data_IF_765517155859
#
_entry.id   IF_765517155859
#
_cell.length_a   1.000
_cell.length_b   1.000
_cell.length_c   1.000
_cell.angle_alpha   90.00
_cell.angle_beta   90.00
_cell.angle_gamma   90.00
#
_symmetry.space_group_name_H-M   'P 1'
#
loop_
_entity.id
_entity.type
_entity.pdbx_description
1 polymer ?
#
# COMPACT_ATOMS: atom_id res chain seq x y z
N UNK A 1 22.58 -9.92 6.03
CA UNK A 1 21.58 -9.49 4.80
C UNK A 1 20.89 -7.98 4.55
N UNK A 2 21.36 -7.32 3.46
CA UNK A 2 21.46 -5.66 3.20
C UNK A 2 20.18 -5.29 3.42
N UNK A 3 19.09 -5.98 2.65
CA UNK A 3 17.63 -5.86 2.25
C UNK A 3 17.07 -5.47 3.66
N UNK A 4 17.14 -6.28 5.22
CA UNK A 4 16.81 -5.96 5.99
C UNK A 4 16.82 -4.37 6.34
N UNK A 5 18.14 -4.11 6.21
CA UNK A 5 18.42 -2.26 6.79
C UNK A 5 18.03 -1.77 5.81
N UNK A 6 17.88 -1.69 4.41
CA UNK A 6 17.11 -0.95 3.51
C UNK A 6 15.66 -0.73 4.02
N UNK A 7 15.26 -1.95 4.07
CA UNK A 7 13.21 -1.57 4.07
C UNK A 7 13.17 -0.75 5.48
N UNK A 8 14.42 -1.53 6.64
CA UNK A 8 14.17 -0.37 7.76
C UNK A 8 14.36 0.77 7.75
N UNK A 9 15.42 1.45 7.13
CA UNK A 9 15.65 2.99 6.92
C UNK A 9 14.62 3.61 6.11
N UNK A 10 13.67 3.04 5.12
CA UNK A 10 12.43 3.23 4.54
C UNK A 10 11.20 3.71 5.69
N UNK A 11 11.01 2.64 6.20
CA UNK A 11 9.57 2.33 6.98
C UNK A 11 9.98 3.35 8.22
N UNK A 12 11.45 3.82 8.58
CA UNK A 12 11.36 5.15 9.46
C UNK A 12 11.52 6.55 8.81
N UNK A 13 11.74 6.69 7.83
CA UNK A 13 11.90 7.83 7.20
C UNK A 13 10.20 7.98 7.07
N UNK A 14 9.32 7.11 6.10
CA UNK A 14 8.06 7.30 5.90
C UNK A 14 7.69 7.85 7.27
N UNK A 15 7.81 7.19 8.31
CA UNK A 15 7.20 7.54 9.27
C UNK A 15 7.49 8.96 10.10
N UNK A 16 8.48 8.97 10.02
CA UNK A 16 8.59 10.19 10.16
C UNK A 16 8.22 11.09 9.47
N UNK A 17 8.22 11.13 8.35
CA UNK A 17 7.44 12.27 7.42
C UNK A 17 6.55 12.59 7.29
N UNK A 18 5.56 10.66 7.85
CA UNK A 18 3.97 11.00 8.12
C UNK A 18 3.59 11.88 9.70
N UNK A 19 4.59 11.68 10.42
CA UNK A 19 4.35 12.45 11.62
C UNK A 19 4.45 13.56 11.63
N UNK A 20 5.33 14.06 10.75
CA UNK A 20 5.40 16.11 10.63
C UNK A 20 4.20 16.30 10.30
N UNK A 21 3.62 15.83 8.83
CA UNK A 21 2.32 15.60 8.46
C UNK A 21 0.93 15.93 9.28
N UNK A 22 1.15 15.47 10.01
CA UNK A 22 0.13 14.77 10.88
C UNK A 22 0.16 16.36 12.20
N UNK A 23 1.12 16.28 12.31
CA UNK A 23 1.45 17.50 13.43
C UNK A 23 1.37 18.84 12.46
N UNK A 24 1.43 19.07 11.14
CA UNK A 24 1.39 20.15 9.99
C UNK A 24 -0.36 20.35 10.13
N UNK A 25 -1.13 19.34 10.67
CA UNK A 25 -2.22 19.32 9.55
C UNK A 25 -3.11 19.80 10.94
N UNK A 26 -2.90 18.96 12.21
CA UNK A 26 -3.54 19.28 13.41
C UNK A 26 -3.45 20.73 14.58
N UNK A 27 -2.10 20.76 14.37
CA UNK A 27 -1.89 22.10 15.01
C UNK A 27 -1.89 23.54 14.28
N UNK A 28 -2.57 23.85 13.07
CA UNK A 28 -3.53 25.00 12.81
C UNK A 28 -3.77 25.95 14.29
N UNK A 29 -2.86 26.39 15.11
CA UNK A 29 -3.49 27.90 16.28
C UNK A 29 -2.13 28.79 15.85
N UNK A 30 -2.69 30.22 15.71
CA UNK A 30 -1.77 31.48 16.07
C UNK A 30 -0.59 31.57 16.98
N UNK A 31 0.94 31.37 16.32
CA UNK A 31 1.92 32.41 16.73
C UNK A 31 1.90 32.85 17.86
N UNK A 32 1.64 32.40 19.26
CA UNK A 32 1.60 33.22 20.32
C UNK A 32 3.03 31.71 21.48
N UNK A 33 3.25 30.97 21.02
CA UNK A 33 4.07 30.17 22.22
C UNK A 33 4.97 29.59 21.42
N UNK A 34 6.14 30.26 20.42
CA UNK A 34 7.25 29.50 19.74
C UNK A 34 7.87 28.75 20.22
N UNK A 35 8.57 28.62 21.43
CA UNK A 35 9.75 27.81 22.15
C UNK A 35 8.96 25.86 22.52
N UNK A 36 7.63 26.38 22.63
CA UNK A 36 6.82 25.12 23.00
C UNK A 36 6.17 24.34 21.73
N UNK A 37 5.91 24.80 20.78
CA UNK A 37 5.71 24.89 19.44
C UNK A 37 7.00 23.79 19.02
N UNK A 38 8.13 24.20 19.21
CA UNK A 38 9.36 23.57 18.39
C UNK A 38 9.79 22.00 18.74
N UNK A 39 9.55 22.15 20.54
CA UNK A 39 9.50 20.88 20.87
C UNK A 39 8.38 20.05 20.86
N UNK A 40 7.34 20.01 20.64
CA UNK A 40 6.04 18.96 20.48
C UNK A 40 6.64 19.08 18.89
N UNK A 41 6.91 19.45 17.79
CA UNK A 41 7.74 18.97 16.69
C UNK A 41 8.48 18.19 16.83
N UNK A 42 9.19 18.39 17.21
CA UNK A 42 10.70 17.02 17.78
C UNK A 42 9.97 16.13 18.14
N UNK A 43 9.12 15.89 18.92
CA UNK A 43 8.29 14.87 19.68
C UNK A 43 7.68 14.29 19.18
N UNK A 44 7.40 14.82 18.05
CA UNK A 44 5.94 14.38 16.95
C UNK A 44 6.73 13.85 16.07
N UNK A 45 7.65 14.00 15.35
CA UNK A 45 8.50 13.25 14.58
C UNK A 45 9.25 12.30 15.29
N UNK A 46 10.03 12.20 16.76
CA UNK A 46 10.29 11.34 17.27
C UNK A 46 9.20 10.28 17.45
N UNK A 47 8.49 10.44 17.82
CA UNK A 47 6.86 9.69 18.25
C UNK A 47 6.60 8.83 16.65
N UNK A 48 6.27 9.58 15.60
CA UNK A 48 6.48 9.17 14.29
C UNK A 48 7.82 7.88 13.94
N UNK A 49 8.81 8.13 13.99
CA UNK A 49 10.01 7.94 13.52
C UNK A 49 9.92 6.10 13.78
N UNK A 50 9.23 6.69 16.02
CA UNK A 50 9.77 5.31 16.61
C UNK A 50 8.10 4.36 16.20
N UNK A 51 7.07 5.18 15.98
CA UNK A 51 6.06 4.12 15.67
C UNK A 51 6.19 3.14 14.32
N UNK A 52 7.27 4.09 13.37
CA UNK A 52 7.40 3.75 11.84
C UNK A 52 8.70 2.44 12.03
N UNK A 53 9.22 2.37 13.46
CA UNK A 53 10.53 1.97 13.35
C UNK A 53 9.67 0.23 13.77
N UNK A 54 8.93 0.62 14.94
CA UNK A 54 8.26 -0.92 15.52
C UNK A 54 7.56 -1.30 14.60
N UNK A 55 6.59 -1.05 13.79
CA UNK A 55 5.97 -1.30 12.55
C UNK A 55 7.02 -2.09 11.62
N UNK A 56 8.32 -1.59 10.87
CA UNK A 56 9.51 -2.39 10.33
C UNK A 56 9.55 -3.53 11.17
N UNK A 57 10.01 -3.53 12.51
CA UNK A 57 10.47 -4.85 13.21
C UNK A 57 9.57 -5.91 12.82
N UNK A 58 8.27 -5.19 13.02
CA UNK A 58 7.09 -6.25 12.48
C UNK A 58 6.90 -6.76 11.31
N UNK A 59 6.96 -6.35 10.42
CA UNK A 59 6.95 -6.71 8.93
C UNK A 59 7.90 -7.12 8.61
N UNK A 60 9.44 -6.80 9.11
CA UNK A 60 10.27 -8.27 8.63
C UNK A 60 10.66 -9.24 8.94
N UNK A 61 9.71 -9.90 10.13
CA UNK A 61 9.75 -11.19 11.05
C UNK A 61 8.44 -11.39 10.09
N UNK A 62 7.17 -10.92 9.85
CA UNK A 62 5.96 -11.55 9.06
C UNK A 62 6.24 -11.82 7.60
N UNK A 63 6.83 -11.16 7.05
CA UNK A 63 6.87 -10.93 5.37
C UNK A 63 7.79 -11.92 5.15
N UNK A 64 8.69 -12.30 6.07
CA UNK A 64 9.83 -13.70 5.27
C UNK A 64 9.24 -14.72 5.58
N UNK A 65 8.52 -15.08 6.73
CA UNK A 65 7.62 -15.96 6.95
C UNK A 65 6.58 -16.20 5.87
N UNK A 66 5.68 -15.65 5.83
CA UNK A 66 5.07 -15.68 4.69
C UNK A 66 5.57 -16.05 2.82
N UNK A 67 6.89 -15.06 3.06
CA UNK A 67 7.16 -15.40 1.55
C UNK A 67 7.84 -16.63 1.10
N UNK A 68 8.78 -17.25 2.83
CA UNK A 68 8.85 -18.76 2.84
C UNK A 68 8.06 -19.48 1.74
N UNK A 69 7.04 -19.28 2.97
CA UNK A 69 5.77 -20.32 2.53
C UNK A 69 5.47 -20.44 1.69
N UNK A 70 5.24 -18.97 1.15
CA UNK A 70 4.31 -18.95 -0.65
C UNK A 70 5.44 -19.38 -1.56
N UNK A 71 6.65 -18.92 -1.29
CA UNK A 71 7.57 -20.12 -2.43
C UNK A 71 7.43 -21.60 -2.18
N UNK A 72 7.67 -21.87 -1.02
CA UNK A 72 7.71 -23.59 -0.71
C UNK A 72 6.39 -23.92 -1.85
N UNK A 73 5.17 -23.61 -1.24
CA UNK A 73 3.81 -23.91 -2.36
C UNK A 73 4.27 -23.21 -3.83
N UNK A 74 4.70 -22.56 -4.19
CA UNK A 74 5.32 -22.35 -5.72
C UNK A 74 6.31 -23.23 -6.13
N UNK A 75 7.41 -23.79 -5.83
CA UNK A 75 8.21 -24.67 -5.98
C UNK A 75 7.17 -26.00 -6.36
N UNK A 76 6.32 -26.11 -5.80
CA UNK A 76 5.94 -27.89 -5.32
C UNK A 76 4.36 -27.96 -6.58
N UNK A 77 3.94 -26.46 -7.31
CA UNK A 77 3.04 -26.28 -8.27
C UNK A 77 3.90 -26.91 -9.73
N UNK A 78 3.36 -28.17 -10.27
CA UNK A 78 3.80 -28.15 -11.22
C UNK A 78 3.86 -27.49 -12.18
N UNK A 79 3.99 -27.31 -13.71
CA UNK A 79 4.67 -26.43 -14.64
C UNK A 79 3.27 -26.23 -15.85
N UNK A 80 2.86 -27.42 -15.56
CA UNK A 80 1.52 -27.35 -16.12
C UNK A 80 0.71 -26.41 -15.94
N UNK A 81 0.22 -26.55 -14.52
CA UNK A 81 -0.93 -25.85 -13.80
C UNK A 81 -0.43 -24.93 -14.13
N UNK A 82 0.88 -24.00 -14.04
CA UNK A 82 0.97 -22.91 -13.96
C UNK A 82 1.04 -22.04 -15.58
N UNK A 83 1.16 -23.16 -16.98
CA UNK A 83 0.93 -22.82 -17.98
C UNK A 83 -0.99 -22.55 -18.03
N UNK A 84 -1.58 -23.45 -17.47
CA UNK A 84 -3.23 -23.52 -17.32
C UNK A 84 -3.40 -22.34 -16.72
N UNK A 85 -3.02 -21.92 -15.41
CA UNK A 85 -3.28 -20.88 -14.78
C UNK A 85 -3.09 -19.72 -15.74
N UNK A 86 -1.85 -19.18 -16.25
CA UNK A 86 -1.19 -18.31 -16.96
C UNK A 86 -2.47 -17.73 -18.63
N UNK A 87 -2.43 -19.12 -18.96
CA UNK A 87 -3.75 -18.90 -19.99
C UNK A 87 -4.69 -18.04 -19.59
N UNK A 88 -5.22 -18.82 -18.40
CA UNK A 88 -6.89 -18.46 -18.29
C UNK A 88 -6.49 -17.17 -17.86
N UNK A 89 -5.54 -16.19 -17.52
CA UNK A 89 -5.41 -15.37 -16.89
C UNK A 89 -5.42 -14.68 -17.70
N UNK A 90 -4.62 -14.75 -19.11
CA UNK A 90 -4.75 -14.09 -20.58
C UNK A 90 -6.04 -14.11 -21.24
N UNK A 91 -7.07 -15.45 -21.36
CA UNK A 91 -7.79 -15.48 -21.72
C UNK A 91 -8.92 -14.34 -21.17
N UNK A 92 -8.96 -14.19 -19.63
CA UNK A 92 -9.64 -13.86 -18.50
C UNK A 92 -9.44 -12.02 -18.75
N UNK A 93 -7.85 -11.60 -18.90
CA UNK A 93 -8.12 -10.13 -19.14
C UNK A 93 -8.30 -9.49 -20.66
N UNK A 94 -8.75 -10.47 -21.73
CA UNK A 94 -9.28 -10.25 -22.89
C UNK A 94 -10.72 -10.15 -22.74
N UNK A 95 -11.30 -10.85 -22.27
CA UNK A 95 -12.31 -10.74 -21.94
C UNK A 95 -12.80 -9.72 -21.06
N UNK A 96 -12.28 -9.59 -20.18
CA UNK A 96 -12.54 -8.34 -19.01
C UNK A 96 -12.34 -6.98 -19.97
N UNK A 97 -11.40 -6.70 -21.39
CA UNK A 97 -11.25 -5.68 -21.75
C UNK A 97 -12.08 -5.36 -22.56
N UNK A 98 -12.83 -6.55 -23.54
CA UNK A 98 -13.69 -6.87 -24.25
C UNK A 98 -15.13 -6.30 -23.64
N UNK A 99 -15.36 -6.36 -22.71
CA UNK A 99 -16.51 -6.23 -21.54
C UNK A 99 -16.60 -5.14 -21.37
N UNK A 100 -15.21 -4.29 -20.46
CA UNK A 100 -15.24 -2.97 -20.38
C UNK A 100 -15.53 -2.35 -21.99
N UNK A 101 -14.80 -2.89 -22.91
CA UNK A 101 -15.22 -1.62 -24.09
C UNK A 101 -16.73 -2.05 -23.89
N UNK A 102 -16.98 -2.86 -24.07
CA UNK A 102 -18.60 -3.02 -24.36
C UNK A 102 -19.62 -2.23 -24.03
N UNK A 103 -19.15 -2.28 -22.41
CA UNK A 103 -20.18 -1.87 -21.64
C UNK A 103 -19.78 -0.28 -21.15
N UNK A 104 -18.45 0.06 -21.71
CA UNK A 104 -18.61 1.47 -21.83
C UNK A 104 -19.37 2.23 -22.55
N UNK A 105 -20.46 1.61 -23.71
CA UNK A 105 -21.64 2.41 -23.82
C UNK A 105 -22.33 2.70 -23.54
N UNK A 106 -22.72 1.71 -22.29
CA UNK A 106 -24.05 1.92 -21.42
C UNK A 106 -23.62 2.80 -20.41
N UNK A 107 -24.79 4.12 -19.91
CA UNK A 107 -24.19 4.75 -19.49
C UNK A 107 -24.43 4.49 -17.96
N UNK A 108 -23.61 4.52 -16.82
CA UNK A 108 -24.42 4.00 -15.50
C UNK A 108 -25.27 4.53 -14.73
N UNK A 109 -25.82 5.68 -14.99
CA UNK A 109 -27.28 6.43 -14.92
C UNK A 109 -27.31 7.12 -16.52
N UNK A 110 -28.58 6.90 -16.72
CA UNK A 110 -29.70 7.77 -17.72
C UNK A 110 -31.11 6.90 -18.09
N UNK A 111 -31.95 7.57 -18.70
CA UNK A 111 -33.30 6.96 -19.11
C UNK A 111 -33.39 5.95 -20.38
N UNK A 112 -33.01 4.95 -20.04
CA UNK A 112 -33.56 3.98 -20.81
C UNK A 112 -34.34 3.77 -21.91
N UNK A 113 -34.69 3.76 -23.23
CA UNK A 113 -35.07 3.14 -24.09
C UNK A 113 -36.24 4.05 -24.27
N UNK A 114 -36.56 4.66 -25.87
CA UNK A 114 -37.55 5.04 -26.26
C UNK A 114 -38.05 3.78 -26.63
N UNK A 115 -39.07 3.60 -26.09
CA UNK A 115 -40.31 2.21 -26.01
C UNK A 115 -41.08 2.89 -27.56
N UNK A 116 -40.63 2.85 -28.49
CA UNK A 116 -41.55 3.38 -29.91
C UNK A 116 -43.29 2.63 -29.41
#
# INVERSE_FOLDING_TARGET
MPAKRILKTIFIIVGAVIGYWVYSKFYFIPDLYIHYNTLFKILAIAGGGTVGFLFSLLFNTKIQCLFSEIICHLQKIPTQNFAAATIGLIVGLIIANLLAYSLSFIPIIGSYLPII
#
